data_IF_684780139490
#
_entry.id   IF_684780139490
#
_cell.length_a   1.000
_cell.length_b   1.000
_cell.length_c   1.000
_cell.angle_alpha   90.00
_cell.angle_beta   90.00
_cell.angle_gamma   90.00
#
_symmetry.space_group_name_H-M   'P 1'
#
loop_
_entity.id
_entity.type
_entity.pdbx_description
1 polymer ?
#
# COMPACT_ATOMS: atom_id res chain seq x y z
N UNK A 1 -3.70 0.36 -19.41
CA UNK A 1 -2.18 1.21 -19.47
C UNK A 1 -1.94 1.34 -17.59
N UNK A 2 -0.70 0.74 -16.83
CA UNK A 2 -0.90 1.59 -15.88
C UNK A 2 0.53 2.61 -15.99
N UNK A 3 0.72 3.79 -15.16
CA UNK A 3 1.54 5.08 -15.47
C UNK A 3 3.09 4.13 -14.53
N UNK A 4 4.24 4.72 -14.77
CA UNK A 4 5.19 4.16 -14.58
C UNK A 4 4.84 4.66 -12.87
N UNK A 5 5.24 5.71 -12.23
CA UNK A 5 4.79 5.88 -11.44
C UNK A 5 4.15 4.64 -10.00
N UNK A 6 3.16 3.90 -10.70
CA UNK A 6 2.28 2.73 -10.11
C UNK A 6 2.88 1.60 -10.36
N UNK A 7 3.69 1.67 -11.25
CA UNK A 7 3.93 0.46 -11.72
C UNK A 7 5.22 0.06 -11.03
N UNK A 8 5.80 1.10 -10.27
CA UNK A 8 7.49 1.43 -9.72
C UNK A 8 7.02 1.28 -8.03
N UNK A 9 5.82 1.95 -7.94
CA UNK A 9 5.59 2.21 -6.80
C UNK A 9 5.34 1.14 -5.68
N UNK A 10 5.46 -0.24 -5.99
CA UNK A 10 5.53 -1.30 -5.12
C UNK A 10 6.89 -1.65 -4.56
N UNK A 11 7.90 -1.35 -5.77
CA UNK A 11 9.10 -2.04 -4.92
C UNK A 11 10.16 -0.19 -4.45
N UNK A 12 9.71 0.95 -5.26
CA UNK A 12 10.00 2.21 -4.70
C UNK A 12 9.15 2.43 -3.66
N UNK A 13 8.63 2.82 -2.78
CA UNK A 13 8.10 3.67 -1.76
C UNK A 13 8.25 4.36 -0.82
N UNK A 14 9.23 5.43 -1.14
CA UNK A 14 9.75 6.50 0.04
C UNK A 14 9.11 6.56 1.49
N UNK A 15 10.39 6.23 1.95
CA UNK A 15 9.92 6.88 3.26
C UNK A 15 9.67 7.79 3.78
N UNK A 16 10.78 8.76 3.60
CA UNK A 16 10.94 10.15 4.02
C UNK A 16 9.75 11.03 3.39
N UNK A 17 9.35 11.52 4.51
CA UNK A 17 7.68 12.93 3.97
C UNK A 17 8.13 13.59 2.83
N UNK A 18 9.64 14.20 2.60
CA UNK A 18 10.31 14.72 1.54
C UNK A 18 10.01 14.44 0.27
N UNK A 19 10.49 12.84 0.45
CA UNK A 19 10.63 12.30 -0.97
C UNK A 19 8.71 11.81 -1.58
N UNK A 20 7.77 11.39 -0.49
CA UNK A 20 6.69 11.27 -1.10
C UNK A 20 5.90 12.51 -1.08
N UNK A 21 6.22 13.51 -0.36
CA UNK A 21 5.54 14.68 -1.02
C UNK A 21 6.04 15.38 -2.30
N UNK A 22 7.32 14.87 -2.84
CA UNK A 22 7.63 15.04 -4.20
C UNK A 22 6.54 14.48 -5.26
N UNK A 23 6.50 13.26 -5.11
CA UNK A 23 5.94 12.46 -5.49
C UNK A 23 4.57 12.87 -5.63
N UNK A 24 4.01 13.36 -4.79
CA UNK A 24 2.68 13.45 -4.34
C UNK A 24 1.97 15.15 -5.09
N UNK A 25 3.48 15.98 -5.17
CA UNK A 25 3.32 17.14 -6.15
C UNK A 25 3.27 16.87 -7.82
N UNK A 26 3.77 15.72 -7.98
CA UNK A 26 3.36 15.02 -9.58
C UNK A 26 1.69 14.81 -9.76
N UNK A 27 1.46 13.94 -8.63
CA UNK A 27 -0.30 13.82 -8.76
C UNK A 27 -0.96 15.41 -8.91
N UNK A 28 -0.28 16.25 -7.63
CA UNK A 28 -1.23 17.29 -7.43
C UNK A 28 -1.45 18.20 -8.85
N UNK A 29 0.05 18.13 -9.94
CA UNK A 29 0.13 19.29 -10.86
C UNK A 29 -0.54 18.59 -11.78
N UNK A 30 -0.87 16.89 -11.96
CA UNK A 30 -1.66 16.14 -13.00
C UNK A 30 -3.15 16.78 -12.63
N UNK A 31 -3.25 16.81 -11.42
CA UNK A 31 -4.62 17.09 -11.02
C UNK A 31 -5.20 18.41 -11.99
N UNK A 32 -4.11 19.86 -11.60
CA UNK A 32 -4.87 20.83 -11.97
C UNK A 32 -4.96 20.88 -13.68
N UNK A 33 -4.11 20.01 -13.71
CA UNK A 33 -4.27 20.09 -15.39
C UNK A 33 -5.65 19.44 -15.83
N UNK A 34 -5.51 18.33 -15.19
CA UNK A 34 -7.02 17.77 -15.80
C UNK A 34 -8.14 18.87 -15.48
N UNK A 35 -8.33 19.20 -14.65
CA UNK A 35 -9.61 20.35 -14.31
C UNK A 35 -9.33 21.72 -14.63
N UNK A 36 -8.20 21.54 -15.61
CA UNK A 36 -7.21 22.92 -15.63
C UNK A 36 -8.06 24.56 -14.14
N UNK A 37 -7.56 23.98 -13.28
CA UNK A 37 -7.79 24.82 -12.30
C UNK A 37 -6.24 24.76 -11.91
N UNK A 38 -5.17 26.09 -12.48
CA UNK A 38 -4.07 26.65 -11.93
C UNK A 38 -4.47 28.19 -10.60
N UNK A 39 -5.40 28.48 -10.31
CA UNK A 39 -5.23 29.93 -9.77
C UNK A 39 -5.07 29.44 -8.43
N UNK A 40 -3.85 30.18 -7.80
CA UNK A 40 -3.49 30.03 -6.38
C UNK A 40 -4.61 29.26 -5.45
N UNK A 41 -5.63 29.43 -5.02
CA UNK A 41 -6.77 29.67 -4.38
C UNK A 41 -7.53 28.03 -4.81
N UNK A 42 -7.11 27.51 -6.14
CA UNK A 42 -7.39 25.99 -6.30
C UNK A 42 -6.63 25.29 -5.41
N UNK A 43 -6.98 24.54 -4.59
CA UNK A 43 -6.77 23.76 -3.78
C UNK A 43 -6.41 22.22 -4.50
N UNK A 44 -5.64 21.79 -4.56
CA UNK A 44 -5.54 20.30 -5.55
C UNK A 44 -6.41 19.40 -4.46
N UNK A 45 -5.75 19.26 -3.31
CA UNK A 45 -6.07 18.40 -2.66
C UNK A 45 -7.50 18.75 -2.21
N UNK A 46 -8.32 19.95 -2.33
CA UNK A 46 -9.96 19.85 -2.13
C UNK A 46 -10.88 18.89 -3.47
N UNK A 47 -9.75 19.18 -4.70
CA UNK A 47 -10.05 18.84 -5.97
C UNK A 47 -10.02 17.05 -5.77
N UNK A 48 -9.43 17.22 -5.78
CA UNK A 48 -8.95 15.12 -5.11
C UNK A 48 -9.61 14.69 -4.34
N UNK A 49 -10.25 15.05 -2.92
CA UNK A 49 -11.41 15.10 -2.43
C UNK A 49 -12.78 15.22 -2.95
N UNK A 50 -12.95 15.61 -3.56
CA UNK A 50 -14.54 16.25 -4.39
C UNK A 50 -14.48 15.33 -5.53
N UNK A 51 -13.48 14.76 -5.96
CA UNK A 51 -13.78 13.40 -7.01
C UNK A 51 -12.87 12.20 -6.62
N UNK A 52 -13.29 11.93 -5.56
CA UNK A 52 -12.65 10.62 -4.74
C UNK A 52 -11.46 10.24 -5.78
N UNK A 53 -10.55 10.94 -5.71
CA UNK A 53 -9.01 10.52 -6.31
C UNK A 53 -7.85 10.33 -4.53
N UNK A 54 -8.08 9.44 -4.83
CA UNK A 54 -6.77 8.78 -3.68
C UNK A 54 -5.29 9.12 -4.40
N UNK A 55 -4.66 9.45 -2.65
CA UNK A 55 -3.53 9.74 -2.99
C UNK A 55 -2.46 8.72 -3.24
N UNK A 56 -1.11 9.48 -3.97
CA UNK A 56 -0.15 8.32 -4.17
C UNK A 56 0.39 7.02 -2.98
N UNK A 57 0.73 7.74 -2.42
CA UNK A 57 1.15 6.84 -1.34
C UNK A 57 -0.15 5.89 -0.61
N UNK A 58 -1.25 6.28 -0.72
CA UNK A 58 -2.14 5.48 -0.60
C UNK A 58 -2.44 4.53 -1.50
N UNK A 59 -2.40 4.69 -2.90
CA UNK A 59 -2.14 3.25 -4.18
C UNK A 59 -0.99 2.74 -3.96
N UNK A 60 0.05 3.42 -3.32
CA UNK A 60 1.42 2.42 -2.93
C UNK A 60 1.18 1.40 -2.18
N UNK A 61 0.45 1.78 -0.98
CA UNK A 61 0.28 0.96 -0.08
C UNK A 61 -1.30 -0.03 -0.46
N UNK A 62 -1.89 0.31 -1.31
CA UNK A 62 -2.59 -0.63 -1.44
C UNK A 62 -2.28 -1.96 -2.37
N UNK A 63 -1.37 -1.77 -3.69
CA UNK A 63 0.04 -1.89 -4.55
C UNK A 63 0.42 -3.29 -3.50
N UNK A 64 0.90 -2.91 -2.69
CA UNK A 64 2.09 -3.31 -1.60
C UNK A 64 1.24 -4.41 -1.39
N UNK A 65 0.12 -4.10 -0.57
CA UNK A 65 -0.49 -5.83 0.01
C UNK A 65 -1.21 -6.23 -0.81
N UNK A 66 -1.64 -5.80 -1.70
CA UNK A 66 -1.93 -6.62 -3.28
C UNK A 66 -0.83 -7.73 -3.83
N UNK A 67 0.07 -7.15 -3.85
CA UNK A 67 1.12 -8.14 -4.64
C UNK A 67 1.55 -9.06 -2.99
N UNK A 68 1.50 -8.72 -2.08
CA UNK A 68 1.87 -9.89 -0.69
C UNK A 68 0.62 -10.60 -0.78
N UNK A 69 -0.74 -10.09 -1.02
CA UNK A 69 -1.65 -11.41 -1.20
C UNK A 69 -1.77 -12.24 -2.13
N UNK A 70 -1.22 -11.61 -3.11
CA UNK A 70 -0.52 -12.61 -4.56
C UNK A 70 0.69 -13.76 -4.31
N UNK A 71 1.49 -13.11 -3.26
CA UNK A 71 2.92 -13.71 -3.15
C UNK A 71 2.61 -14.73 -1.75
N UNK A 72 1.14 -14.39 -0.67
CA UNK A 72 0.78 -15.54 0.22
C UNK A 72 0.34 -16.72 -0.38
N UNK A 73 -0.43 -16.43 -1.45
CA UNK A 73 -1.58 -17.77 -2.50
C UNK A 73 -0.67 -18.71 -2.64
N UNK A 74 0.21 -18.13 -3.68
CA UNK A 74 1.45 -18.67 -4.50
C UNK A 74 0.86 -18.66 -5.79
N UNK A 75 0.36 -17.46 -5.97
CA UNK A 75 -0.18 -16.73 -7.54
C UNK A 75 0.88 -16.42 -8.71
N UNK A 76 1.96 -16.05 -7.65
CA UNK A 76 3.27 -15.71 -8.45
C UNK A 76 3.97 -16.95 -8.52
N UNK A 77 5.49 -17.01 -9.03
CA UNK A 77 6.25 -18.02 -9.83
C UNK A 77 7.40 -17.67 -8.68
N UNK A 78 7.26 -17.38 -7.71
CA UNK A 78 7.83 -16.89 -6.65
C UNK A 78 7.99 -17.99 -5.58
N UNK A 79 9.20 -18.60 -4.99
CA UNK A 79 8.74 -19.37 -3.82
C UNK A 79 8.77 -18.96 -2.85
N UNK A 80 7.21 -18.24 -2.01
CA UNK A 80 6.73 -17.59 -0.93
C UNK A 80 8.00 -17.97 0.56
N UNK A 81 8.07 -19.18 0.30
CA UNK A 81 8.51 -19.72 1.54
C UNK A 81 9.95 -19.37 2.12
N UNK A 82 10.80 -18.54 1.07
CA UNK A 82 11.52 -18.00 1.31
C UNK A 82 11.56 -16.56 1.99
N UNK A 83 10.65 -16.40 1.77
CA UNK A 83 10.44 -14.61 2.18
C UNK A 83 9.35 -14.67 3.25
N UNK A 84 8.61 -15.40 3.42
CA UNK A 84 7.05 -15.21 4.42
C UNK A 84 7.09 -16.58 5.05
N UNK A 85 6.91 -16.45 6.49
CA UNK A 85 7.07 -17.20 7.68
C UNK A 85 5.15 -17.53 7.75
N UNK A 86 4.62 -17.83 8.07
CA UNK A 86 3.33 -18.01 8.95
C UNK A 86 3.49 -18.00 10.04
N UNK A 87 2.53 -16.86 11.03
CA UNK A 87 3.23 -16.95 12.23
C UNK A 87 1.92 -17.86 13.40
N UNK A 88 2.33 -19.18 13.98
CA UNK A 88 1.62 -19.96 14.24
C UNK A 88 1.39 -19.45 15.64
N UNK A 89 1.43 -18.51 16.08
CA UNK A 89 0.63 -17.84 17.29
C UNK A 89 -0.62 -18.04 17.61
N UNK A 90 -1.70 -18.32 18.82
CA UNK A 90 -2.75 -18.27 18.95
C UNK A 90 -3.26 -17.29 18.72
N UNK A 91 -4.45 -17.00 17.85
CA UNK A 91 -5.49 -15.95 17.43
C UNK A 91 -5.39 -14.80 19.00
N UNK A 92 -5.28 -14.00 18.68
CA UNK A 92 -5.65 -13.14 19.84
C UNK A 92 -6.12 -11.84 18.84
N UNK A 93 -6.95 -10.54 19.75
CA UNK A 93 -7.45 -9.91 19.60
C UNK A 93 -6.44 -8.93 18.10
N UNK A 94 -5.27 -8.78 18.37
CA UNK A 94 -4.25 -8.72 17.17
C UNK A 94 -3.61 -9.61 16.25
N UNK A 95 -3.86 -10.91 16.52
CA UNK A 95 -3.20 -11.94 15.59
C UNK A 95 -4.08 -12.54 15.03
N UNK A 96 -4.16 -13.09 13.84
CA UNK A 96 -5.20 -13.70 12.99
C UNK A 96 -4.79 -15.01 11.99
N UNK A 97 -5.35 -16.00 11.74
CA UNK A 97 -5.00 -17.41 11.17
C UNK A 97 -4.13 -16.92 9.66
N UNK A 98 -3.85 -15.47 8.97
CA UNK A 98 -3.17 -15.27 8.01
C UNK A 98 -2.26 -14.08 8.28
N UNK A 99 -1.98 -13.89 9.75
CA UNK A 99 -0.58 -13.39 10.35
C UNK A 99 0.72 -13.71 9.98
N UNK A 100 1.78 -12.79 9.37
CA UNK A 100 2.70 -13.29 9.46
C UNK A 100 3.69 -12.55 10.44
N UNK A 101 4.77 -13.51 10.46
CA UNK A 101 6.05 -13.34 11.76
C UNK A 101 7.03 -12.19 10.52
N UNK A 102 7.24 -11.07 12.07
CA UNK A 102 7.38 -9.50 11.67
C UNK A 102 8.71 -10.26 11.22
N UNK A 103 9.32 -9.18 9.83
CA UNK A 103 10.83 -9.83 9.62
C UNK A 103 11.77 -8.19 10.79
N UNK A 104 12.46 -8.85 11.60
CA UNK A 104 13.64 -8.32 12.52
C UNK A 104 14.28 -7.01 11.55
N UNK A 105 14.46 -5.82 11.60
CA UNK A 105 14.96 -5.21 10.58
C UNK A 105 16.50 -4.11 11.68
N UNK A 106 17.14 -4.23 11.54
CA UNK A 106 18.49 -3.26 12.14
C UNK A 106 18.64 -1.59 11.34
N UNK A 107 18.10 -1.52 10.38
CA UNK A 107 18.23 -0.27 9.71
C UNK A 107 17.01 0.33 9.04
N UNK A 108 16.89 1.70 8.91
CA UNK A 108 15.50 2.17 8.80
C UNK A 108 15.30 1.31 7.43
N UNK A 109 16.40 1.98 6.18
CA UNK A 109 16.50 1.24 4.83
C UNK A 109 15.84 0.28 4.65
N UNK A 110 16.63 -1.22 5.79
CA UNK A 110 15.33 -2.45 5.67
C UNK A 110 14.07 -2.47 6.21
N UNK A 111 13.73 -1.67 6.99
CA UNK A 111 12.81 -1.90 7.79
C UNK A 111 11.68 -1.32 6.85
N UNK A 112 11.66 -0.04 6.48
CA UNK A 112 10.89 0.50 4.91
C UNK A 112 11.16 -0.16 3.70
N UNK A 113 11.50 -1.22 3.75
CA UNK A 113 11.71 -1.80 2.53
C UNK A 113 10.54 -2.77 2.58
N UNK A 114 10.04 -3.33 1.08
CA UNK A 114 9.28 -4.05 0.30
C UNK A 114 8.40 -4.95 1.86
N UNK A 115 9.09 -5.99 2.12
CA UNK A 115 9.02 -7.08 3.12
C UNK A 115 8.45 -6.46 4.75
N UNK A 116 9.45 -6.13 5.23
CA UNK A 116 9.59 -5.91 6.86
C UNK A 116 8.00 -5.18 6.68
N UNK A 117 8.06 -3.99 5.96
CA UNK A 117 7.04 -2.72 6.01
C UNK A 117 5.73 -3.36 5.53
N UNK A 118 5.71 -4.21 4.43
CA UNK A 118 4.04 -4.71 4.17
C UNK A 118 3.65 -5.82 5.12
N UNK A 119 4.24 -6.66 5.29
CA UNK A 119 3.93 -7.66 6.80
C UNK A 119 3.61 -6.75 7.85
N UNK A 120 3.93 -5.55 8.36
CA UNK A 120 3.44 -4.99 9.36
C UNK A 120 2.36 -4.15 8.83
N UNK A 121 1.75 -4.03 7.63
CA UNK A 121 0.83 -2.72 7.26
C UNK A 121 -0.19 -4.10 7.11
N UNK A 122 0.13 -5.37 6.60
CA UNK A 122 -0.96 -6.94 6.82
C UNK A 122 -1.28 -7.07 7.79
N UNK A 123 -0.46 -7.12 8.87
CA UNK A 123 -0.94 -7.85 10.16
C UNK A 123 -1.69 -6.88 10.72
N UNK A 124 -1.60 -5.37 10.28
CA UNK A 124 -2.48 -4.09 11.14
C UNK A 124 -3.90 -4.57 10.14
N UNK A 125 -4.03 -5.32 8.94
CA UNK A 125 -5.45 -5.46 8.26
C UNK A 125 -6.51 -6.23 9.88
N UNK A 126 -8.01 -5.40 9.17
CA UNK A 126 -8.75 -6.50 9.80
C UNK A 126 -9.24 -7.65 9.36
N UNK A 127 -9.65 -8.68 10.47
CA UNK A 127 -10.12 -10.18 10.03
C UNK A 127 -11.14 -10.06 8.90
N UNK A 128 -11.96 -9.08 8.81
CA UNK A 128 -13.03 -8.97 7.43
C UNK A 128 -12.57 -9.00 6.18
N UNK A 129 -11.79 -8.47 6.17
CA UNK A 129 -10.68 -8.06 4.67
C UNK A 129 -10.47 -9.58 4.01
N UNK A 130 -10.13 -10.50 5.04
CA UNK A 130 -9.24 -11.83 4.36
C UNK A 130 -10.89 -12.67 4.12
N UNK A 131 -11.90 -12.27 4.83
CA UNK A 131 -13.10 -13.35 4.48
C UNK A 131 -14.05 -13.44 3.39
N UNK A 132 -13.75 -11.91 3.18
CA UNK A 132 -13.88 -11.10 1.81
C UNK A 132 -13.80 -12.02 0.30
N UNK A 133 -14.67 -12.20 -0.34
CA UNK A 133 -14.62 -12.94 -1.70
C UNK A 133 -13.70 -12.24 -1.96
N UNK A 134 -13.75 -11.11 -2.68
CA UNK A 134 -13.07 -10.36 -3.14
C UNK A 134 -11.93 -9.24 -2.22
N UNK A 135 -11.00 -10.19 -1.96
CA UNK A 135 -9.96 -9.11 -0.90
C UNK A 135 -9.18 -7.77 -1.29
N UNK A 136 -9.34 -7.67 -2.95
CA UNK A 136 -8.67 -6.70 -3.72
C UNK A 136 -9.85 -5.06 -3.55
N UNK A 137 -11.06 -5.60 -3.56
CA UNK A 137 -12.53 -5.35 -3.11
C UNK A 137 -12.73 -4.50 -2.08
N UNK A 138 -12.73 -5.45 -1.14
CA UNK A 138 -12.06 -5.15 0.68
C UNK A 138 -11.43 -4.36 0.78
N UNK A 139 -10.30 -4.48 0.25
CA UNK A 139 -9.17 -3.78 0.48
C UNK A 139 -9.48 -2.36 0.35
N UNK A 140 -10.04 -1.91 -0.87
CA UNK A 140 -10.05 -0.89 -1.14
C UNK A 140 -11.40 -0.05 -0.53
N UNK A 141 -12.31 -0.11 -0.17
CA UNK A 141 -13.52 -0.14 0.84
C UNK A 141 -12.92 0.10 1.70
N UNK A 142 -12.06 -0.60 2.65
CA UNK A 142 -11.72 0.08 4.25
C UNK A 142 -10.74 0.91 4.56
N UNK A 143 -10.60 1.42 3.02
CA UNK A 143 -9.27 2.07 2.66
C UNK A 143 -10.00 4.13 1.92
N UNK A 144 -11.12 4.36 1.62
CA UNK A 144 -11.82 4.83 1.29
C UNK A 144 -12.94 5.72 2.37
#
# INVERSE_FOLDING_TARGET
VRPKLEYAGIVWDPNTKKDASQLEMVQRRAIRFIYGKYNRLDSPSSLMIANNISSLQHRRKTARLKFLSLLYHNRLRIESSLYLSPSSSRETRHHHQYSLVPIFARTNIFKYSFFPRTITDWNALPRDIFFAPDFNGALESHTF
#
